data_IF_505713839823
#
_entry.id   IF_505713839823
#
_cell.length_a   1.000
_cell.length_b   1.000
_cell.length_c   1.000
_cell.angle_alpha   90.00
_cell.angle_beta   90.00
_cell.angle_gamma   90.00
#
_symmetry.space_group_name_H-M   'P 1'
#
loop_
_entity.id
_entity.type
_entity.pdbx_description
1 polymer ?
#
# COMPACT_ATOMS: atom_id res chain seq x y z
N UNK A 1 16.64 -0.58 -2.39
CA UNK A 1 16.47 -0.09 -3.85
C UNK A 1 14.53 0.37 -3.52
N UNK A 2 14.45 1.56 -3.95
CA UNK A 2 13.59 2.33 -3.73
C UNK A 2 12.79 1.85 -5.24
N UNK A 3 11.89 1.76 -5.52
CA UNK A 3 11.19 1.49 -7.00
C UNK A 3 9.95 2.80 -7.15
N UNK A 4 10.31 3.38 -7.33
CA UNK A 4 9.80 4.91 -7.74
C UNK A 4 9.22 4.64 -9.11
N UNK A 5 7.76 4.22 -8.95
CA UNK A 5 6.97 4.11 -9.88
C UNK A 5 6.03 4.85 -10.12
N UNK A 6 6.12 6.18 -11.15
CA UNK A 6 5.42 7.04 -11.52
C UNK A 6 4.06 6.14 -12.74
N UNK A 7 2.80 6.17 -11.98
CA UNK A 7 1.61 5.63 -12.94
C UNK A 7 0.65 6.96 -13.00
N UNK A 8 -0.02 6.58 -14.41
CA UNK A 8 -1.01 7.94 -14.39
C UNK A 8 -2.24 7.45 -14.05
N UNK A 9 -3.33 8.51 -13.77
CA UNK A 9 -4.49 8.29 -13.24
C UNK A 9 -5.76 7.28 -14.02
N UNK A 10 -6.30 6.23 -13.46
CA UNK A 10 -7.13 5.71 -14.17
C UNK A 10 -7.22 3.87 -14.08
N UNK A 11 -5.44 3.57 -13.82
CA UNK A 11 -5.42 1.88 -13.88
C UNK A 11 -5.16 1.33 -12.94
N UNK A 12 -5.75 1.83 -11.16
CA UNK A 12 -6.45 1.26 -10.64
C UNK A 12 -4.87 0.90 -9.28
N UNK A 13 -3.79 1.54 -9.57
CA UNK A 13 -2.31 1.53 -9.04
C UNK A 13 -2.28 1.13 -7.77
N UNK A 14 -2.99 1.61 -6.85
CA UNK A 14 -3.44 1.29 -5.42
C UNK A 14 -3.54 0.13 -4.98
N UNK A 15 -4.46 -0.82 -6.17
CA UNK A 15 -4.97 -1.95 -5.91
C UNK A 15 -3.79 -3.13 -6.28
N UNK A 16 -3.32 -2.36 -7.28
CA UNK A 16 -2.12 -3.24 -7.84
C UNK A 16 -0.56 -3.18 -6.88
N UNK A 17 -0.56 -2.00 -6.25
CA UNK A 17 0.18 -1.71 -5.11
C UNK A 17 0.65 -2.97 -4.20
N UNK A 18 -1.09 -2.81 -3.62
CA UNK A 18 -1.93 -3.68 -2.16
C UNK A 18 -1.91 -4.93 -2.34
N UNK A 19 -2.21 -5.49 -3.84
CA UNK A 19 -2.33 -6.71 -4.22
C UNK A 19 -0.68 -7.12 -4.32
N UNK A 20 0.39 -6.67 -5.17
CA UNK A 20 1.85 -6.69 -5.28
C UNK A 20 2.18 -7.60 -3.50
N UNK A 21 1.65 -6.50 -2.67
CA UNK A 21 2.52 -6.36 -0.82
C UNK A 21 1.75 -7.45 -0.35
N UNK A 22 0.44 -7.79 -0.47
CA UNK A 22 -0.37 -9.01 -0.47
C UNK A 22 0.23 -10.67 -1.00
N UNK A 23 1.19 -10.73 -1.96
CA UNK A 23 1.70 -11.38 -2.54
C UNK A 23 2.81 -11.73 -2.21
N UNK A 24 3.79 -10.81 -1.56
CA UNK A 24 5.16 -10.72 -0.88
C UNK A 24 4.68 -11.52 0.45
N UNK A 25 3.69 -10.95 1.10
CA UNK A 25 3.15 -11.27 2.38
C UNK A 25 3.22 -12.80 2.62
N UNK A 26 2.53 -13.32 1.33
CA UNK A 26 2.10 -14.75 1.15
C UNK A 26 3.80 -15.59 1.20
N UNK A 27 4.38 -14.84 0.28
CA UNK A 27 5.79 -15.67 -0.15
C UNK A 27 6.68 -15.14 0.96
N UNK A 28 6.47 -15.04 2.53
CA UNK A 28 7.19 -15.05 3.48
C UNK A 28 7.88 -14.30 4.00
N UNK A 29 7.81 -12.50 3.00
CA UNK A 29 8.09 -11.38 3.34
C UNK A 29 7.28 -10.65 3.66
N UNK A 30 7.34 -10.70 5.20
CA UNK A 30 6.75 -10.30 6.03
C UNK A 30 7.22 -9.14 6.88
N UNK A 31 8.38 -8.57 5.95
CA UNK A 31 9.21 -7.11 6.64
C UNK A 31 8.49 -5.72 6.26
N UNK A 32 8.94 -4.92 7.16
CA UNK A 32 7.90 -3.49 7.19
C UNK A 32 7.95 -2.73 5.83
N UNK A 33 6.95 -2.86 5.00
CA UNK A 33 6.78 -2.09 3.80
C UNK A 33 6.85 -0.88 4.07
N UNK A 34 7.24 0.02 3.30
CA UNK A 34 6.76 1.36 3.78
C UNK A 34 5.92 1.93 2.71
N UNK A 35 4.64 2.71 2.29
CA UNK A 35 4.22 3.30 1.24
C UNK A 35 4.04 4.85 1.72
N UNK A 36 4.52 5.87 0.93
CA UNK A 36 4.64 7.23 1.05
C UNK A 36 3.77 7.89 0.33
N UNK A 37 2.47 8.13 0.46
CA UNK A 37 1.25 8.84 -0.20
C UNK A 37 0.95 10.22 0.22
N UNK A 38 0.63 11.26 -0.87
CA UNK A 38 -0.25 12.16 -0.19
C UNK A 38 -0.92 12.13 0.97
N UNK A 39 -0.70 13.15 1.49
CA UNK A 39 -1.60 13.15 3.21
C UNK A 39 -3.23 12.73 2.86
N UNK A 40 -3.86 13.54 1.47
CA UNK A 40 -5.13 13.37 1.26
C UNK A 40 -5.57 12.51 0.72
N UNK A 41 -4.91 11.21 0.65
CA UNK A 41 -5.35 10.52 0.05
C UNK A 41 -4.84 9.16 1.17
N UNK A 42 -4.27 9.36 2.43
CA UNK A 42 -4.06 8.00 3.21
C UNK A 42 -5.52 7.31 3.88
N UNK A 43 -6.80 8.06 4.10
CA UNK A 43 -7.79 7.16 4.40
C UNK A 43 -8.26 6.29 2.95
N UNK A 44 -7.96 6.56 2.14
CA UNK A 44 -8.22 5.82 1.22
C UNK A 44 -7.38 4.35 0.59
N UNK A 45 -6.42 5.08 1.02
CA UNK A 45 -5.16 4.05 1.08
C UNK A 45 -5.75 2.94 2.42
N UNK A 46 -5.91 3.07 3.13
CA UNK A 46 -6.43 2.33 4.73
C UNK A 46 -7.66 1.68 4.24
N UNK A 47 -8.80 2.09 3.78
CA UNK A 47 -9.91 1.70 3.05
C UNK A 47 -9.52 0.78 2.03
N UNK A 48 -8.82 0.53 1.22
CA UNK A 48 -8.62 -0.12 0.27
C UNK A 48 -7.35 -1.20 0.66
N UNK A 49 -6.49 -0.78 1.47
CA UNK A 49 -5.74 -2.05 2.10
C UNK A 49 -7.05 -2.79 3.24
N UNK A 50 -7.42 -2.58 3.99
CA UNK A 50 -8.57 -2.89 4.63
C UNK A 50 -9.06 -4.40 3.68
N UNK A 51 -9.69 -3.30 2.90
CA UNK A 51 -10.82 -4.62 1.60
C UNK A 51 -10.24 -5.70 1.18
N UNK A 52 -8.56 -5.02 0.30
CA UNK A 52 -8.56 -6.17 -0.73
C UNK A 52 -6.95 -7.29 0.11
N UNK A 53 -6.92 -6.48 1.47
CA UNK A 53 -5.94 -7.18 2.28
C UNK A 53 -6.28 -7.09 3.36
N UNK A 54 -6.86 -7.85 4.12
CA UNK A 54 -7.54 -7.50 5.80
C UNK A 54 -6.51 -7.88 6.81
N UNK A 55 -5.40 -9.47 6.36
CA UNK A 55 -4.11 -9.81 6.74
C UNK A 55 -3.25 -9.41 7.06
N UNK A 56 -2.98 -7.77 6.21
CA UNK A 56 -1.76 -7.41 6.41
C UNK A 56 -1.77 -6.18 7.44
N UNK A 57 -1.22 -6.25 8.79
CA UNK A 57 -0.87 -5.41 9.52
C UNK A 57 -0.73 -4.33 9.27
N UNK A 58 -1.46 -2.93 9.04
CA UNK A 58 -0.98 -1.41 8.59
C UNK A 58 -1.05 -0.61 9.59
N UNK A 59 0.26 0.28 9.60
CA UNK A 59 0.48 1.47 10.13
C UNK A 59 0.66 2.55 10.03
N UNK A 60 -0.57 3.75 10.05
CA UNK A 60 -0.09 4.97 9.18
C UNK A 60 0.55 5.76 10.57
N UNK A 61 0.72 6.76 9.75
CA UNK A 61 1.95 7.80 10.39
C UNK A 61 1.38 9.01 9.69
N UNK A 62 0.79 9.75 10.35
CA UNK A 62 0.65 11.52 10.26
C UNK A 62 1.70 12.22 10.90
N UNK A 63 2.69 13.09 10.37
CA UNK A 63 3.04 14.45 11.38
C UNK A 63 1.75 15.73 11.09
N UNK A 64 2.18 15.74 12.79
CA UNK A 64 1.78 17.12 12.96
C UNK A 64 2.70 18.40 12.54
#
# INVERSE_FOLDING_TARGET
MIHSFSLCQGLGKTIQTIVFLSHLYEQGWKGPHLIVVPSSTLDNWVRELNCWSPSLNVITYWGE
#
